data_IF_819847906464
#
_entry.id   IF_819847906464
#
_cell.length_a   1.000
_cell.length_b   1.000
_cell.length_c   1.000
_cell.angle_alpha   90.00
_cell.angle_beta   90.00
_cell.angle_gamma   90.00
#
_symmetry.space_group_name_H-M   'P 1'
#
loop_
_entity.id
_entity.type
_entity.pdbx_description
1 polymer ?
#
# COMPACT_ATOMS: atom_id res chain seq x y z
N UNK A 1 7.81 -18.83 -3.30
CA UNK A 1 6.94 -17.65 -3.09
C UNK A 1 6.81 -16.87 -4.37
N UNK A 2 5.61 -17.10 -4.69
CA UNK A 2 5.52 -16.16 -6.18
C UNK A 2 5.83 -14.16 -5.40
N UNK A 3 6.69 -14.40 -5.94
CA UNK A 3 6.72 -12.18 -6.17
C UNK A 3 5.69 -11.75 -6.33
N UNK A 4 5.14 -11.48 -5.05
CA UNK A 4 3.54 -10.61 -5.10
C UNK A 4 4.01 -9.17 -6.37
N UNK A 5 3.47 -9.14 -7.51
CA UNK A 5 3.88 -7.87 -8.16
C UNK A 5 2.33 -6.56 -7.28
N UNK A 6 3.24 -6.11 -6.73
CA UNK A 6 2.30 -4.77 -6.23
C UNK A 6 2.49 -3.51 -7.38
N UNK A 7 1.13 -3.00 -7.06
CA UNK A 7 1.08 -1.91 -7.85
C UNK A 7 0.34 -0.62 -7.02
N UNK A 8 0.24 0.66 -7.06
CA UNK A 8 -0.48 1.55 -6.56
C UNK A 8 -2.00 1.74 -6.81
N UNK A 9 -2.79 1.58 -6.05
CA UNK A 9 -4.11 1.71 -6.21
C UNK A 9 -4.55 -0.11 -6.18
N UNK A 10 -3.75 -1.15 -5.92
CA UNK A 10 -3.97 -2.21 -5.12
C UNK A 10 -4.71 -2.03 -3.81
N UNK A 11 -5.90 -2.92 -3.83
CA UNK A 11 -6.66 -2.66 -2.48
C UNK A 11 -6.42 -4.45 -2.17
N UNK A 12 -5.57 -4.76 -0.67
CA UNK A 12 -5.09 -5.19 -0.21
C UNK A 12 -5.82 -5.90 0.97
N UNK A 13 -6.24 -6.85 1.34
CA UNK A 13 -6.30 -7.68 2.83
C UNK A 13 -4.91 -8.07 3.03
N UNK A 14 -4.19 -7.34 4.47
CA UNK A 14 -3.35 -7.42 4.90
C UNK A 14 -3.29 -8.02 6.22
N UNK A 15 -2.23 -9.43 6.65
CA UNK A 15 -2.69 -9.96 7.90
C UNK A 15 -1.59 -10.82 8.56
N UNK A 16 -1.13 -10.22 10.09
CA UNK A 16 0.59 -10.68 10.33
C UNK A 16 -0.30 -11.64 11.41
N UNK A 17 -0.10 -13.16 11.51
CA UNK A 17 -0.21 -14.29 12.63
C UNK A 17 0.53 -12.88 14.08
N UNK A 18 -0.87 -13.28 14.93
CA UNK A 18 -0.35 -12.58 16.40
C UNK A 18 0.97 -13.76 16.95
N UNK A 19 2.09 -13.48 17.28
CA UNK A 19 3.11 -13.78 17.87
C UNK A 19 3.51 -13.73 19.17
N UNK A 20 3.80 -14.64 19.96
CA UNK A 20 4.43 -14.36 21.50
C UNK A 20 5.45 -12.94 21.22
N UNK A 21 5.44 -12.25 22.57
CA UNK A 21 6.67 -11.28 22.81
C UNK A 21 6.79 -10.67 23.93
N UNK A 22 7.76 -9.76 24.46
CA UNK A 22 7.36 -9.49 25.69
C UNK A 22 7.47 -7.40 25.34
N UNK A 23 6.47 -6.71 26.19
CA UNK A 23 6.22 -5.63 26.52
C UNK A 23 8.00 -5.18 27.05
N UNK A 24 8.62 -4.31 26.67
CA UNK A 24 10.45 -3.76 26.67
C UNK A 24 9.70 -2.56 27.75
N UNK A 25 8.68 -1.32 27.56
CA UNK A 25 8.44 -0.50 27.99
C UNK A 25 6.78 -0.22 28.07
N UNK A 26 6.02 -0.07 29.13
CA UNK A 26 5.06 0.04 29.05
C UNK A 26 4.11 1.21 28.22
N UNK A 27 3.03 1.56 28.01
CA UNK A 27 2.56 2.86 27.36
C UNK A 27 3.03 3.83 27.97
N UNK A 28 3.91 4.68 27.34
CA UNK A 28 4.21 5.95 27.11
C UNK A 28 4.21 6.87 26.17
N UNK A 29 3.07 8.25 26.97
CA UNK A 29 2.94 8.92 25.67
C UNK A 29 1.90 8.90 24.68
N UNK A 30 2.32 7.88 23.46
CA UNK A 30 1.86 7.72 22.37
C UNK A 30 2.31 5.82 21.63
N UNK A 31 3.04 5.65 22.83
CA UNK A 31 3.70 4.12 21.98
C UNK A 31 3.89 3.54 23.19
N UNK A 32 3.61 2.14 22.73
CA UNK A 32 4.17 0.78 23.51
C UNK A 32 5.78 -0.21 23.30
N UNK A 33 6.36 0.11 23.84
CA UNK A 33 8.03 -0.83 23.33
C UNK A 33 7.70 -2.30 23.54
N UNK A 34 7.95 -2.91 22.32
CA UNK A 34 7.91 -4.21 22.66
C UNK A 34 9.24 -5.17 22.04
N UNK A 35 9.66 -6.14 22.47
CA UNK A 35 10.77 -6.92 21.57
C UNK A 35 10.27 -6.96 20.66
N UNK A 36 11.01 -7.03 19.03
CA UNK A 36 10.03 -7.39 17.91
C UNK A 36 10.26 -9.29 17.56
N UNK A 37 9.57 -10.27 17.14
CA UNK A 37 9.82 -11.33 17.46
C UNK A 37 10.10 -11.86 15.95
N UNK A 38 10.53 -11.38 14.64
CA UNK A 38 10.90 -11.98 13.88
C UNK A 38 12.41 -11.82 13.05
N UNK A 39 12.89 -10.24 13.94
CA UNK A 39 14.33 -9.92 13.31
C UNK A 39 15.08 -10.33 14.50
N UNK A 40 16.06 -10.96 14.20
CA UNK A 40 17.29 -11.20 15.31
C UNK A 40 18.34 -9.96 15.31
N UNK A 41 18.87 -9.78 16.56
CA UNK A 41 19.53 -8.67 16.67
C UNK A 41 21.23 -9.30 15.90
N UNK A 42 21.43 -8.07 15.19
CA UNK A 42 22.84 -8.39 14.54
C UNK A 42 24.25 -7.89 15.33
N UNK A 43 24.63 -8.55 16.31
CA UNK A 43 25.48 -7.88 16.77
C UNK A 43 26.90 -7.91 16.48
N UNK A 44 27.28 -7.83 15.27
CA UNK A 44 28.05 -7.72 14.10
C UNK A 44 28.53 -6.07 13.65
N UNK A 45 26.96 -5.56 13.54
CA UNK A 45 26.80 -4.08 13.08
C UNK A 45 27.33 -3.16 14.33
N UNK A 46 28.74 -2.87 14.02
CA UNK A 46 29.65 -2.03 14.85
C UNK A 46 28.84 -0.52 14.98
N UNK A 47 28.09 -0.08 14.22
CA UNK A 47 27.57 0.88 13.74
C UNK A 47 25.96 1.54 13.98
N UNK A 48 25.38 1.19 14.70
CA UNK A 48 24.48 1.01 15.53
C UNK A 48 23.36 -0.27 15.56
N UNK A 49 23.71 -1.36 16.54
CA UNK A 49 23.10 -2.29 17.25
C UNK A 49 21.89 -1.69 17.27
N UNK A 50 20.96 -2.30 16.37
CA UNK A 50 19.64 -2.56 16.76
C UNK A 50 18.95 -3.55 17.89
N UNK A 51 18.48 -3.06 18.64
CA UNK A 51 18.61 -3.28 20.20
C UNK A 51 17.35 -4.57 20.31
N UNK A 52 16.61 -4.69 19.31
CA UNK A 52 15.23 -5.42 19.09
C UNK A 52 13.97 -4.97 19.86
N UNK A 53 14.15 -3.79 19.84
CA UNK A 53 12.80 -3.09 20.33
C UNK A 53 12.05 -2.49 19.66
N UNK A 54 10.70 -2.53 19.08
CA UNK A 54 10.04 -1.51 18.18
C UNK A 54 8.71 -0.89 19.38
N UNK A 55 8.42 0.34 18.54
CA UNK A 55 7.13 1.45 19.35
C UNK A 55 6.63 0.97 18.51
N UNK A 56 5.49 0.18 19.51
CA UNK A 56 3.87 0.27 18.44
C UNK A 56 3.44 1.81 18.56
N UNK A 57 2.72 2.44 17.73
CA UNK A 57 1.66 3.26 18.38
C UNK A 57 0.62 2.79 18.89
N UNK A 58 -0.06 3.85 19.81
CA UNK A 58 -1.08 3.68 20.67
C UNK A 58 -2.04 4.50 20.32
N UNK A 59 -3.24 4.12 19.62
CA UNK A 59 -4.37 4.81 19.21
C UNK A 59 -4.62 6.10 20.70
N UNK A 60 -4.28 7.11 20.48
CA UNK A 60 -4.90 7.96 21.12
C UNK A 60 -5.21 9.92 20.46
N UNK A 61 -5.49 9.29 18.90
CA UNK A 61 -5.84 10.42 18.58
C UNK A 61 -3.97 11.35 18.34
N UNK A 62 -3.34 10.72 17.80
CA UNK A 62 -2.27 11.15 17.12
C UNK A 62 -2.18 10.65 16.08
N UNK A 63 -1.73 11.53 14.25
CA UNK A 63 -2.30 11.07 13.44
C UNK A 63 -0.99 9.59 13.12
N UNK A 64 0.06 9.96 13.20
CA UNK A 64 0.71 9.05 13.34
C UNK A 64 0.26 7.60 13.67
N UNK A 65 -0.26 7.44 14.60
CA UNK A 65 -0.93 6.29 15.51
C UNK A 65 -1.60 5.67 14.43
N UNK A 66 -2.68 6.64 13.71
CA UNK A 66 -3.91 6.19 12.50
C UNK A 66 -3.23 5.40 11.27
N UNK A 67 -1.95 5.20 11.27
CA UNK A 67 -1.38 4.44 10.39
C UNK A 67 -1.04 3.25 10.83
N UNK A 68 -0.22 2.98 12.34
CA UNK A 68 0.07 1.62 12.41
C UNK A 68 -0.77 0.30 12.32
N UNK A 69 -0.46 -0.62 11.99
CA UNK A 69 -1.05 -1.51 11.43
C UNK A 69 -0.80 -2.43 12.24
N UNK A 70 0.57 -3.02 13.09
CA UNK A 70 0.71 -3.71 14.15
C UNK A 70 -0.21 -3.70 15.31
N UNK A 71 -0.77 -4.82 16.20
CA UNK A 71 -2.23 -4.11 17.32
C UNK A 71 -1.26 -5.51 18.07
N UNK A 72 -1.23 -5.36 19.44
CA UNK A 72 -0.90 -5.98 20.65
C UNK A 72 -2.30 -6.71 21.36
N UNK A 73 -2.44 -7.91 21.36
CA UNK A 73 -2.67 -8.39 22.68
C UNK A 73 -2.42 -9.21 23.92
N UNK A 74 -2.87 -8.83 25.16
CA UNK A 74 -4.11 -7.86 25.41
C UNK A 74 -3.46 -6.03 24.67
N UNK A 75 -4.53 -5.35 24.81
CA UNK A 75 -4.49 -4.31 24.14
C UNK A 75 -3.07 -3.01 25.02
N UNK A 76 -2.72 -2.22 24.36
CA UNK A 76 -1.41 -1.55 24.72
C UNK A 76 -1.81 -1.17 26.10
N UNK A 77 -2.78 -0.28 26.85
CA UNK A 77 -3.28 0.26 27.55
C UNK A 77 -2.95 -0.73 29.20
N UNK A 78 -3.20 -1.64 28.71
CA UNK A 78 -3.61 -2.93 29.79
C UNK A 78 -1.79 -3.53 29.71
N UNK A 79 -1.14 -3.08 29.08
CA UNK A 79 0.31 -3.47 29.28
C UNK A 79 1.53 -2.93 30.20
N UNK A 80 2.23 -3.71 30.40
CA UNK A 80 3.30 -2.98 32.04
C UNK A 80 4.46 -3.55 31.14
N UNK A 81 5.94 -2.87 31.25
CA UNK A 81 6.95 -3.69 31.55
C UNK A 81 7.95 -4.92 32.00
N UNK A 82 7.47 -6.02 30.87
CA UNK A 82 7.47 -7.43 31.52
C UNK A 82 6.83 -8.09 31.28
N UNK A 83 5.31 -7.64 30.89
CA UNK A 83 4.66 -8.63 30.47
C UNK A 83 4.58 -9.42 29.54
N UNK A 84 4.09 -10.33 29.25
CA UNK A 84 4.10 -11.02 28.18
C UNK A 84 2.61 -10.92 27.11
N UNK A 85 3.07 -10.53 25.82
CA UNK A 85 2.06 -10.01 25.16
C UNK A 85 2.06 -10.62 23.36
N UNK A 86 1.48 -10.38 22.76
CA UNK A 86 1.23 -11.21 21.03
C UNK A 86 1.09 -9.87 20.45
N UNK A 87 1.95 -9.97 19.73
CA UNK A 87 1.78 -8.56 18.50
C UNK A 87 2.04 -9.21 17.27
N UNK A 88 1.02 -8.73 16.58
CA UNK A 88 0.64 -8.95 14.80
C UNK A 88 -0.55 -8.27 14.28
N UNK A 89 -1.01 -8.65 13.25
CA UNK A 89 -1.69 -7.43 11.91
C UNK A 89 -2.56 -8.34 12.49
N UNK A 90 -4.08 -8.06 12.65
CA UNK A 90 -5.49 -8.54 12.27
C UNK A 90 -5.88 -8.72 11.20
N UNK A 91 -6.67 -9.14 10.03
CA UNK A 91 -6.68 -8.71 8.66
C UNK A 91 -7.54 -7.62 8.11
N UNK A 92 -6.61 -6.87 7.55
CA UNK A 92 -7.25 -5.38 7.32
C UNK A 92 -7.21 -5.11 5.76
N UNK A 93 -7.96 -4.28 5.83
CA UNK A 93 -8.24 -3.31 4.27
C UNK A 93 -7.48 -2.19 4.06
N UNK A 94 -6.40 -2.26 3.19
CA UNK A 94 -5.80 -1.26 3.28
C UNK A 94 -5.41 -1.07 1.26
N UNK A 95 -5.14 0.14 1.12
CA UNK A 95 -4.57 0.39 -0.57
C UNK A 95 -3.04 0.28 -0.48
N UNK A 96 -2.56 0.59 -1.63
CA UNK A 96 -1.13 0.86 -1.69
C UNK A 96 -1.09 2.40 -1.96
N UNK A 97 -0.05 3.20 -1.76
CA UNK A 97 -0.25 3.95 -2.09
C UNK A 97 1.49 4.55 -2.76
N UNK A 98 2.31 3.62 -2.59
CA UNK A 98 3.75 3.89 -3.18
C UNK A 98 4.49 2.17 -3.30
N UNK A 99 5.33 1.93 -4.40
CA UNK A 99 5.86 0.56 -4.60
C UNK A 99 7.23 1.13 -4.77
N UNK A 100 8.23 0.83 -4.12
CA UNK A 100 9.54 1.31 -4.58
C UNK A 100 10.53 -0.37 -4.41
N UNK A 101 10.85 0.14 -5.91
CA UNK A 101 11.85 -1.05 -5.71
C UNK A 101 13.18 -0.54 -5.74
N UNK A 102 14.38 -1.15 -4.95
CA UNK A 102 15.87 -1.27 -4.49
C UNK A 102 16.85 -2.27 -5.31
N UNK A 103 17.67 -1.51 -6.12
CA UNK A 103 19.00 -2.11 -7.03
C UNK A 103 20.08 -1.46 -6.94
N UNK A 104 21.07 -1.72 -5.80
CA UNK A 104 21.21 -2.55 -4.77
C UNK A 104 20.07 -2.22 -3.48
N UNK A 105 19.53 -3.45 -2.86
CA UNK A 105 18.61 -3.39 -1.74
C UNK A 105 18.95 -2.35 -0.65
N UNK A 106 18.33 -1.86 -0.39
CA UNK A 106 18.19 -0.70 0.14
C UNK A 106 19.18 -0.48 1.54
N UNK A 107 20.60 0.24 1.75
CA UNK A 107 21.21 0.13 2.92
C UNK A 107 20.90 1.08 3.67
N UNK A 108 19.74 0.68 4.90
CA UNK A 108 19.70 0.98 6.00
C UNK A 108 20.34 0.71 7.32
N UNK A 109 20.83 1.72 8.14
CA UNK A 109 21.30 1.32 9.10
C UNK A 109 20.73 -0.14 10.18
N UNK A 110 19.90 0.12 9.65
CA UNK A 110 18.59 -0.60 10.36
C UNK A 110 18.34 -2.14 9.62
N UNK A 111 18.38 -3.20 10.05
CA UNK A 111 17.28 -4.66 9.24
C UNK A 111 15.89 -4.60 8.86
N UNK A 112 15.48 -4.60 7.90
CA UNK A 112 16.02 -5.33 7.11
C UNK A 112 16.89 -4.48 5.70
N UNK A 113 17.39 -5.29 4.86
CA UNK A 113 18.04 -4.44 3.69
C UNK A 113 16.67 -4.73 2.61
N UNK A 114 15.68 -3.66 2.26
CA UNK A 114 14.30 -4.35 1.19
C UNK A 114 15.14 -3.92 0.27
N UNK A 115 14.34 -5.00 -0.97
CA UNK A 115 14.74 -5.15 -2.32
C UNK A 115 13.36 -4.02 -2.89
N UNK A 116 12.41 -4.30 -2.20
CA UNK A 116 11.16 -3.24 -2.22
C UNK A 116 10.47 -3.29 -1.09
N UNK A 117 9.87 -1.97 -1.04
CA UNK A 117 8.96 -0.98 -0.60
C UNK A 117 7.81 -1.02 -0.86
N UNK A 118 6.66 -1.35 0.46
CA UNK A 118 5.35 -1.46 -0.32
C UNK A 118 4.88 -0.30 1.06
N UNK A 119 4.21 0.77 0.34
CA UNK A 119 3.69 1.81 1.52
C UNK A 119 1.97 1.60 1.11
N UNK A 120 0.90 1.88 2.59
CA UNK A 120 -0.01 1.30 1.99
C UNK A 120 -0.79 2.23 3.33
N UNK A 121 -2.04 2.83 3.17
CA UNK A 121 -2.63 3.13 4.09
C UNK A 121 -4.23 2.08 4.42
N UNK A 122 -4.66 2.68 5.72
CA UNK A 122 -5.53 1.48 6.04
C UNK A 122 -7.15 2.37 5.50
N UNK A 123 -8.09 1.39 5.12
CA UNK A 123 -9.27 1.82 5.34
C UNK A 123 -9.50 2.92 5.91
N UNK A 124 -10.49 3.69 5.23
CA UNK A 124 -10.70 5.38 5.58
C UNK A 124 -9.91 6.35 5.75
N UNK A 125 -9.05 6.12 5.82
CA UNK A 125 -7.82 7.14 5.71
C UNK A 125 -7.49 7.52 4.14
N UNK A 126 -7.37 8.93 3.72
CA UNK A 126 -6.80 9.35 2.57
C UNK A 126 -5.80 10.40 2.72
N UNK A 127 -4.99 10.41 1.38
CA UNK A 127 -4.50 11.62 1.00
C UNK A 127 -5.18 13.19 1.34
N UNK A 128 -6.20 13.15 1.15
CA UNK A 128 -6.97 14.30 1.30
C UNK A 128 -6.91 15.10 2.33
N UNK A 129 -7.02 14.48 3.09
CA UNK A 129 -6.78 14.78 4.84
C UNK A 129 -5.45 15.55 5.06
N UNK A 130 -4.80 15.44 4.65
CA UNK A 130 -3.47 16.08 4.37
C UNK A 130 -2.98 17.20 4.11
N UNK A 131 -2.27 18.43 4.84
CA UNK A 131 -2.31 19.54 4.29
C UNK A 131 -1.42 19.72 2.83
N UNK A 132 -1.71 20.67 2.42
CA UNK A 132 -1.47 20.82 0.60
C UNK A 132 0.18 21.19 1.04
N UNK A 133 1.23 20.78 0.35
CA UNK A 133 2.58 20.97 0.59
C UNK A 133 3.64 19.77 1.75
N UNK A 134 2.42 18.83 2.36
CA UNK A 134 3.12 17.79 2.76
C UNK A 134 4.11 16.94 2.20
N UNK A 135 5.24 16.74 1.97
CA UNK A 135 5.79 15.89 1.24
C UNK A 135 5.42 14.21 1.24
N UNK A 136 4.12 14.05 1.37
CA UNK A 136 3.40 12.36 1.96
C UNK A 136 3.26 12.11 1.06
N UNK A 137 3.78 11.76 -0.14
CA UNK A 137 4.11 11.08 -1.48
C UNK A 137 4.37 9.36 -0.45
N UNK A 138 3.60 8.93 -0.54
CA UNK A 138 4.21 7.55 0.11
C UNK A 138 3.83 7.80 1.40
N UNK A 139 2.70 8.38 1.97
CA UNK A 139 2.20 8.64 3.60
C UNK A 139 1.35 7.01 3.66
N UNK A 140 1.66 6.42 4.77
CA UNK A 140 0.81 5.35 5.25
C UNK A 140 2.11 4.60 6.13
N UNK A 141 1.72 3.21 6.40
CA UNK A 141 2.73 2.37 6.87
C UNK A 141 3.41 1.56 5.74
N UNK A 142 4.81 1.25 6.22
CA UNK A 142 5.94 0.65 5.10
C UNK A 142 5.72 -0.56 4.90
N UNK A 143 5.23 -1.23 4.26
CA UNK A 143 5.30 -2.75 4.59
C UNK A 143 7.29 -3.14 3.53
N UNK A 144 7.90 -4.39 4.02
CA UNK A 144 8.76 -4.42 3.78
C UNK A 144 8.31 -6.16 3.03
N UNK A 145 8.12 -6.48 2.04
CA UNK A 145 7.73 -7.57 1.68
C UNK A 145 9.13 -8.88 1.61
N UNK A 146 9.22 -9.93 2.22
CA UNK A 146 10.22 -10.55 2.26
C UNK A 146 11.48 -10.41 3.65
N UNK A 147 10.82 -9.26 4.27
CA UNK A 147 12.09 -9.00 5.75
C UNK A 147 11.66 -10.14 6.80
N UNK A 148 10.94 -11.27 6.47
CA UNK A 148 10.94 -12.23 7.55
C UNK A 148 9.67 -11.83 8.21
N UNK A 149 9.06 -11.18 8.12
CA UNK A 149 7.80 -10.57 8.99
C UNK A 149 6.79 -11.51 7.95
N UNK A 150 5.94 -12.47 8.79
CA UNK A 150 5.02 -13.59 7.96
C UNK A 150 3.89 -13.00 7.57
N UNK A 151 3.30 -12.10 6.73
CA UNK A 151 2.69 -10.77 6.31
C UNK A 151 1.67 -12.25 5.27
N UNK A 152 0.42 -11.99 5.17
CA UNK A 152 -0.19 -12.56 3.86
C UNK A 152 -0.78 -11.61 3.69
N UNK A 153 -1.01 -11.52 2.16
CA UNK A 153 -1.33 -10.86 1.10
C UNK A 153 -2.78 -11.54 0.41
N UNK A 154 -3.46 -10.99 0.34
CA UNK A 154 -4.65 -11.42 -0.56
C UNK A 154 -5.33 -9.97 -1.41
N UNK A 155 -5.20 -10.01 -2.38
CA UNK A 155 -5.18 -8.59 -3.67
C UNK A 155 -6.87 -8.65 -3.53
N UNK A 156 -7.56 -7.64 -3.23
CA UNK A 156 -9.38 -7.65 -3.09
C UNK A 156 -9.65 -7.10 -5.00
N UNK A 157 -8.72 -6.07 -4.67
CA UNK A 157 -8.66 -5.66 -6.25
C UNK A 157 -7.85 -4.93 -7.22
N UNK A 158 -7.55 -5.18 -8.15
CA UNK A 158 -6.54 -4.02 -9.14
C UNK A 158 -7.23 -3.20 -9.83
N UNK A 159 -7.10 -2.07 -10.16
CA UNK A 159 -7.82 -0.97 -10.83
C UNK A 159 -6.88 -1.61 -11.88
N UNK A 160 -7.78 -1.07 -13.21
CA UNK A 160 -6.65 -1.29 -14.59
C UNK A 160 -5.89 -2.64 -14.62
N UNK A 161 -6.34 -3.47 -14.23
CA UNK A 161 -5.24 -4.69 -14.37
C UNK A 161 -4.50 -5.20 -15.30
N UNK A 162 -5.20 -4.78 -16.24
CA UNK A 162 -4.86 -5.00 -17.93
C UNK A 162 -3.76 -3.92 -18.40
N UNK A 163 -3.57 -2.67 -17.93
CA UNK A 163 -3.28 -1.71 -18.17
C UNK A 163 -1.75 -1.59 -17.62
N UNK A 164 -0.81 -0.72 -18.04
CA UNK A 164 0.63 -0.87 -17.78
C UNK A 164 1.00 1.31 -17.76
N UNK A 165 1.76 1.58 -16.66
CA UNK A 165 1.98 3.27 -17.30
C UNK A 165 2.39 3.16 -18.29
N UNK A 166 2.26 4.48 -19.02
CA UNK A 166 2.86 4.63 -20.55
C UNK A 166 1.44 3.92 -21.62
N UNK A 167 0.90 3.14 -21.55
CA UNK A 167 -0.08 2.41 -22.33
C UNK A 167 -0.88 3.75 -22.87
N UNK A 168 -0.97 4.02 -24.07
CA UNK A 168 -1.59 4.81 -24.82
C UNK A 168 -3.23 4.54 -25.43
N UNK A 169 -4.61 4.94 -25.34
CA UNK A 169 -5.72 4.05 -25.43
C UNK A 169 -6.14 5.36 -26.95
N UNK A 170 -7.42 4.49 -27.41
CA UNK A 170 -8.23 5.42 -28.14
C UNK A 170 -9.53 4.90 -27.30
N UNK A 171 -10.27 6.29 -26.96
CA UNK A 171 -11.33 5.94 -25.93
C UNK A 171 -13.00 6.25 -27.22
N UNK A 172 -13.72 5.67 -26.32
CA UNK A 172 -15.13 5.12 -27.10
C UNK A 172 -15.41 6.57 -28.10
N UNK A 173 -14.78 8.32 -27.68
CA UNK A 173 -15.04 8.73 -28.66
C UNK A 173 -14.34 9.39 -29.26
N UNK A 174 -13.36 8.08 -29.69
CA UNK A 174 -12.30 8.71 -30.49
C UNK A 174 -11.08 9.62 -30.24
N UNK A 175 -10.67 9.80 -28.63
CA UNK A 175 -10.07 10.93 -27.87
C UNK A 175 -8.92 9.48 -27.42
N UNK A 176 -7.43 10.42 -27.70
CA UNK A 176 -6.86 9.90 -27.35
C UNK A 176 -6.38 10.00 -25.83
N UNK A 177 -5.43 8.85 -25.20
CA UNK A 177 -4.89 9.03 -24.06
C UNK A 177 -4.20 8.47 -23.52
N UNK A 178 -2.74 8.86 -22.49
CA UNK A 178 -2.23 8.13 -21.63
C UNK A 178 -2.46 7.76 -20.51
N UNK A 179 -2.43 6.45 -20.00
CA UNK A 179 -2.67 6.00 -19.07
C UNK A 179 -1.50 6.09 -17.60
N UNK A 180 -1.18 6.83 -16.83
CA UNK A 180 -0.06 7.69 -16.19
C UNK A 180 -0.06 6.78 -14.68
N UNK A 181 -1.33 6.22 -14.32
CA UNK A 181 -1.64 5.57 -13.00
C UNK A 181 -3.33 4.64 -13.13
N UNK A 182 -3.66 4.41 -11.99
CA UNK A 182 -4.74 4.18 -11.67
C UNK A 182 -6.11 5.20 -11.92
N UNK A 183 -5.48 6.57 -11.19
CA UNK A 183 -6.63 7.54 -11.79
C UNK A 183 -6.25 9.09 -12.25
N UNK A 184 -4.76 8.47 -13.06
CA UNK A 184 -4.08 9.71 -13.70
C UNK A 184 -4.25 9.22 -15.07
N UNK A 185 -5.04 10.19 -16.15
CA UNK A 185 -5.18 10.07 -17.47
C UNK A 185 -4.93 11.29 -17.96
N UNK A 186 -3.66 11.36 -19.08
CA UNK A 186 -3.58 12.18 -19.79
C UNK A 186 -4.06 12.35 -21.81
N UNK A 187 -5.04 13.39 -21.84
CA UNK A 187 -5.71 14.01 -23.04
C UNK A 187 -4.50 13.96 -24.04
N UNK A 188 -4.13 13.56 -24.86
CA UNK A 188 -3.14 14.42 -26.32
C UNK A 188 -4.19 15.83 -26.87
N UNK A 189 -4.77 16.14 -27.06
CA UNK A 189 -5.66 17.68 -27.11
C UNK A 189 -5.44 18.92 -26.38
N UNK A 190 -4.88 18.43 -25.69
CA UNK A 190 -4.72 19.45 -24.49
C UNK A 190 -6.37 20.12 -24.05
N UNK A 191 -7.49 19.62 -24.30
CA UNK A 191 -8.54 19.18 -23.36
C UNK A 191 -8.53 19.45 -22.18
N UNK A 192 -9.22 19.69 -21.17
CA UNK A 192 -9.30 19.19 -19.77
C UNK A 192 -9.78 17.62 -19.67
N UNK A 193 -9.33 16.75 -19.02
CA UNK A 193 -9.00 15.28 -19.15
C UNK A 193 -10.58 15.22 -18.57
N UNK A 194 -11.25 16.01 -17.94
CA UNK A 194 -12.99 16.10 -17.63
C UNK A 194 -13.28 14.90 -16.43
N UNK A 195 -14.04 13.84 -16.67
CA UNK A 195 -14.63 12.47 -16.09
C UNK A 195 -13.74 11.47 -16.53
N UNK A 196 -12.55 11.76 -17.20
CA UNK A 196 -11.66 10.43 -17.69
C UNK A 196 -12.68 9.80 -19.10
N UNK A 197 -11.23 8.78 -19.51
CA UNK A 197 -12.01 8.05 -21.02
C UNK A 197 -12.86 7.52 -20.85
N UNK A 198 -13.79 7.77 -22.06
CA UNK A 198 -15.30 7.18 -22.14
C UNK A 198 -15.18 5.90 -22.63
N UNK A 199 -15.80 4.61 -22.00
CA UNK A 199 -15.70 3.24 -22.38
C UNK A 199 -16.12 3.08 -23.48
N UNK A 200 -16.31 1.74 -23.97
CA UNK A 200 -14.91 0.73 -24.48
C UNK A 200 -13.30 1.59 -24.55
N UNK A 201 -12.11 1.31 -24.44
CA UNK A 201 -10.84 1.67 -24.54
C UNK A 201 -10.22 0.23 -25.56
N UNK A 202 -9.41 1.13 -26.48
CA UNK A 202 -8.66 -0.14 -27.68
C UNK A 202 -7.24 1.02 -26.72
N UNK A 203 -6.39 -0.35 -26.88
CA UNK A 203 -5.23 0.14 -27.05
C UNK A 203 -3.98 0.24 -27.94
N UNK A 204 -3.91 1.52 -28.11
CA UNK A 204 -2.85 1.92 -29.22
C UNK A 204 -1.38 1.35 -29.37
N UNK A 205 -0.68 2.18 -28.17
CA UNK A 205 0.46 1.51 -27.91
C UNK A 205 0.78 1.43 -26.52
N UNK A 206 1.49 -0.11 -26.12
CA UNK A 206 2.42 -0.20 -24.66
C UNK A 206 3.49 0.42 -24.37
N UNK A 207 3.65 1.90 -23.20
CA UNK A 207 5.00 1.95 -23.33
C UNK A 207 5.90 2.81 -24.08
N UNK A 208 4.95 3.23 -25.48
CA UNK A 208 5.59 4.19 -26.53
C UNK A 208 5.90 2.38 -27.52
N UNK A 209 5.63 1.18 -27.66
CA UNK A 209 5.63 0.47 -28.35
C UNK A 209 4.25 -0.13 -29.12
N UNK A 210 4.64 -0.70 -30.19
CA UNK A 210 3.41 -1.61 -30.65
C UNK A 210 2.90 -2.62 -29.66
N UNK A 211 1.31 -2.35 -29.75
CA UNK A 211 0.56 -3.39 -28.43
C UNK A 211 0.73 -4.66 -29.41
N UNK A 212 0.99 -6.15 -28.31
CA UNK A 212 0.67 -6.70 -28.76
C UNK A 212 -0.75 -7.25 -29.43
N UNK A 213 -1.31 -8.27 -30.08
CA UNK A 213 -2.89 -8.42 -30.35
C UNK A 213 -3.74 -9.14 -28.92
N UNK A 214 -2.47 -9.84 -27.84
CA UNK A 214 -3.31 -10.24 -26.82
C UNK A 214 -3.12 -9.09 -25.71
N UNK A 215 -2.27 -8.04 -25.75
CA UNK A 215 -2.81 -6.95 -25.02
C UNK A 215 -3.78 -6.08 -25.32
N UNK A 216 -3.85 -5.79 -26.91
CA UNK A 216 -4.93 -5.04 -26.95
C UNK A 216 -6.46 -5.93 -26.96
N UNK A 217 -6.66 -7.08 -26.94
CA UNK A 217 -7.83 -7.86 -27.19
C UNK A 217 -8.25 -7.84 -24.99
N UNK A 218 -6.61 -8.04 -24.22
CA UNK A 218 -7.33 -7.76 -23.04
C UNK A 218 -7.93 -6.90 -22.56
N UNK A 219 -7.45 -5.39 -22.88
CA UNK A 219 -8.01 -4.10 -22.93
C UNK A 219 -9.26 -4.43 -22.84
N UNK A 220 -9.53 -4.47 -24.25
CA UNK A 220 -11.03 -4.22 -25.22
C UNK A 220 -11.54 -4.77 -24.03
N UNK A 221 -11.59 -6.74 -23.64
CA UNK A 221 -11.90 -7.22 -23.33
C UNK A 221 -12.66 -6.63 -21.53
N UNK A 222 -11.52 -6.06 -20.74
CA UNK A 222 -11.42 -5.40 -19.28
C UNK A 222 -12.28 -4.07 -19.63
N UNK A 223 -12.46 -3.57 -20.67
CA UNK A 223 -13.74 -2.45 -20.28
C UNK A 223 -14.50 -2.35 -21.59
N UNK A 224 -14.97 -3.55 -22.24
CA UNK A 224 -16.48 -3.73 -22.81
C UNK A 224 -17.34 -3.05 -22.07
N UNK A 225 -17.72 -3.42 -20.55
CA UNK A 225 -18.42 -2.65 -19.97
C UNK A 225 -18.19 -2.44 -18.42
N UNK A 226 -19.19 -1.41 -18.02
CA UNK A 226 -18.47 -0.27 -16.49
C UNK A 226 -18.02 1.20 -17.85
N UNK A 227 -17.54 1.82 -16.78
CA UNK A 227 -16.79 3.15 -17.01
C UNK A 227 -15.19 3.46 -15.69
N UNK A 228 -14.56 4.54 -16.12
CA UNK A 228 -13.55 5.05 -15.22
C UNK A 228 -14.39 5.18 -14.07
N UNK A 229 -15.81 6.03 -14.19
CA UNK A 229 -16.29 6.67 -12.92
C UNK A 229 -16.99 5.11 -12.14
N UNK A 230 -17.39 3.93 -12.56
CA UNK A 230 -17.78 2.88 -11.55
C UNK A 230 -16.23 2.27 -11.48
N UNK A 231 -15.19 2.31 -11.91
CA UNK A 231 -13.86 1.53 -11.30
C UNK A 231 -13.76 2.39 -10.14
N UNK A 232 -13.78 3.89 -10.15
CA UNK A 232 -13.28 4.89 -8.88
C UNK A 232 -14.47 4.51 -7.82
N UNK A 233 -15.71 3.98 -7.79
CA UNK A 233 -16.79 4.04 -6.90
C UNK A 233 -16.47 2.58 -6.69
N UNK A 234 -16.15 1.99 -6.99
CA UNK A 234 -16.06 0.20 -6.63
C UNK A 234 -14.44 0.25 -5.39
N UNK A 235 -13.55 1.09 -6.06
CA UNK A 235 -11.98 1.27 -5.07
C UNK A 235 -12.69 1.88 -4.04
N UNK A 236 -13.02 3.01 -4.02
CA UNK A 236 -13.75 3.98 -2.96
C UNK A 236 -14.38 3.18 -2.12
N UNK A 237 -15.43 2.15 -2.48
CA UNK A 237 -16.30 0.93 -1.65
C UNK A 237 -15.40 0.36 -0.46
N UNK A 238 -14.09 -0.15 -1.10
CA UNK A 238 -13.33 -0.91 -0.50
C UNK A 238 -12.37 -0.04 0.29
N UNK A 239 -12.28 1.22 -0.18
CA UNK A 239 -11.25 1.78 0.80
C UNK A 239 -12.19 2.94 1.33
N UNK A 240 -13.00 3.39 1.41
CA UNK A 240 -13.34 4.41 2.57
C UNK A 240 -14.19 3.91 3.46
N UNK A 241 -14.24 4.84 4.34
CA UNK A 241 -14.66 3.91 5.91
C UNK A 241 -16.20 3.67 5.87
N UNK A 242 -16.74 2.76 5.97
CA UNK A 242 -18.51 3.00 5.62
C UNK A 242 -18.83 3.66 6.75
N UNK A 243 -20.02 4.69 6.64
CA UNK A 243 -20.76 5.20 6.62
C UNK A 243 -21.31 4.79 8.13
N UNK A 244 -20.29 5.59 9.42
CA UNK A 244 -21.03 5.15 10.98
C UNK A 244 -22.78 5.38 10.85
N UNK A 245 -23.38 4.17 11.54
CA UNK A 245 -25.00 4.48 10.84
C UNK A 245 -25.33 5.44 12.22
#
# INVERSE_FOLDING_TARGET
>A
MDELDFRVGDVLSVACPFTDTRVEQGVTWDHVSVRWPWWEIDSSNEFGQWNGIVALGVDNGVPEAEFELFRTDPLPEQLKAGDVCRVGVPPTVVHVTAVDHHDPPLETVWLPHPAQTVTVLRRGLSYREFPEGSHLHGSGYTIHPGDGIPFTFERLMRPYATFQAGDEVADAAGRAWRFDGPWEWTAFDEEPAGAGPTWPLILLSRAGAPCSAGDAEAVAASTVSGSHQQTIRDWMALTEASPTP
#
